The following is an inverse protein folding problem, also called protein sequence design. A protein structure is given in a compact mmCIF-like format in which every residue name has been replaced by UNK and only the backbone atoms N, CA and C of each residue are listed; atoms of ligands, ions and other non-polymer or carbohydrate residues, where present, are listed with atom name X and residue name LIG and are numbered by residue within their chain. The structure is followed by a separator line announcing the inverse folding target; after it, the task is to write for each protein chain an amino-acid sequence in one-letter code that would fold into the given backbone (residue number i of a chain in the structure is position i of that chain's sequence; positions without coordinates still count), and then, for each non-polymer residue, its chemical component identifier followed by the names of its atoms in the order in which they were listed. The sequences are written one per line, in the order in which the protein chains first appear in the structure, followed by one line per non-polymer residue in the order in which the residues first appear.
data_IF_049240366350
#
_entry.id   IF_049240366350
#
_cell.length_a   1.000
_cell.length_b   1.000
_cell.length_c   1.000
_cell.angle_alpha   90.00
_cell.angle_beta   90.00
_cell.angle_gamma   90.00
#
_symmetry.space_group_name_H-M   'P 1'
#
loop_
_entity.id
_entity.type
_entity.pdbx_description
1 polymer ?
#
# COMPACT_ATOMS: atom_id res chain seq x y z
N UNK A 1 -26.42 -12.42 8.01
CA UNK A 1 -25.57 -11.55 6.83
C UNK A 1 -24.76 -12.65 5.55
N UNK A 2 -25.63 -12.47 4.44
CA UNK A 2 -25.05 -13.30 3.30
C UNK A 2 -22.65 -13.12 3.45
N UNK A 3 -21.95 -13.91 3.61
CA UNK A 3 -21.00 -13.87 3.39
C UNK A 3 -20.27 -13.39 2.20
N UNK A 4 -19.73 -11.82 1.86
CA UNK A 4 -18.99 -11.17 1.30
C UNK A 4 -17.39 -11.92 1.14
N UNK A 5 -17.20 -12.00 -0.05
CA UNK A 5 -16.43 -12.24 -0.82
C UNK A 5 -15.10 -11.08 -0.51
N UNK A 6 -14.98 -10.69 -1.16
CA UNK A 6 -14.24 -9.19 -1.44
C UNK A 6 -14.86 -7.60 -1.05
N UNK A 7 -13.93 -7.24 0.06
CA UNK A 7 -13.89 -5.45 0.15
C UNK A 7 -13.33 -4.63 -0.15
N UNK A 8 -13.52 -4.33 -1.41
CA UNK A 8 -13.16 -3.10 -1.69
C UNK A 8 -12.58 -2.13 -0.98
N UNK A 9 -11.71 -1.42 -0.91
CA UNK A 9 -10.96 -0.43 0.36
C UNK A 9 -10.59 0.35 -0.26
N UNK A 10 -10.91 1.80 -0.19
CA UNK A 10 -10.61 3.39 -0.39
C UNK A 10 -10.30 3.77 -0.15
N UNK A 11 -8.76 4.54 0.91
CA UNK A 11 -8.39 4.95 1.72
C UNK A 11 -8.68 6.72 1.00
N UNK A 12 -9.37 7.63 1.21
CA UNK A 12 -9.50 8.91 0.60
C UNK A 12 -8.93 9.98 1.59
N UNK A 13 -8.36 11.05 0.83
CA UNK A 13 -8.27 12.49 1.84
C UNK A 13 -8.15 13.43 0.54
N UNK A 14 -9.34 14.50 0.65
CA UNK A 14 -9.43 15.65 -0.65
C UNK A 14 -9.23 15.39 -2.37
N UNK A 15 -10.03 13.88 -1.79
CA UNK A 15 -10.23 13.66 -3.67
C UNK A 15 -11.58 13.38 -4.08
N UNK A 16 -12.54 14.18 -3.60
CA UNK A 16 -13.66 13.72 -3.22
C UNK A 16 -14.37 13.17 -5.05
N UNK A 17 -13.10 14.25 -6.10
CA UNK A 17 -13.22 14.29 -7.56
C UNK A 17 -13.08 13.48 -8.12
N UNK A 18 -12.20 12.51 -7.63
CA UNK A 18 -11.35 11.37 -8.75
C UNK A 18 -11.99 9.95 -7.81
N UNK A 19 -13.22 9.96 -6.64
CA UNK A 19 -13.91 9.21 -6.21
C UNK A 19 -15.03 8.32 -7.52
N UNK A 20 -15.23 9.42 -8.40
CA UNK A 20 -16.36 9.53 -9.13
C UNK A 20 -16.11 8.42 -10.51
N UNK A 21 -14.50 8.64 -10.60
CA UNK A 21 -13.89 7.74 -12.22
C UNK A 21 -13.79 5.97 -11.33
N UNK A 22 -13.41 5.94 -9.92
CA UNK A 22 -13.58 5.03 -9.57
C UNK A 22 -14.75 4.48 -9.14
N UNK A 23 -15.94 5.09 -8.80
CA UNK A 23 -16.87 4.90 -8.83
C UNK A 23 -17.70 3.95 -10.04
N UNK A 24 -17.48 4.64 -11.06
CA UNK A 24 -17.84 3.62 -12.32
C UNK A 24 -17.03 2.91 -12.74
N UNK A 25 -15.88 2.64 -12.36
CA UNK A 25 -15.32 0.80 -12.39
C UNK A 25 -16.05 -0.07 -11.66
N UNK A 26 -16.30 0.36 -10.30
CA UNK A 26 -16.36 -0.63 -9.39
C UNK A 26 -18.07 -0.91 -9.82
N UNK A 27 -18.81 -0.29 -10.12
CA UNK A 27 -20.16 -0.53 -10.88
C UNK A 27 -20.00 -1.62 -11.93
N UNK A 28 -19.21 -1.18 -12.84
CA UNK A 28 -18.99 -2.23 -13.89
C UNK A 28 -17.99 -3.32 -13.95
N UNK A 29 -17.96 -3.83 -12.28
CA UNK A 29 -17.28 -5.10 -12.21
C UNK A 29 -18.22 -6.31 -12.54
N UNK A 30 -17.94 -7.62 -13.09
CA UNK A 30 -18.35 -8.57 -13.40
C UNK A 30 -18.90 -9.70 -12.61
N UNK A 31 -18.21 -9.60 -11.25
CA UNK A 31 -18.61 -10.34 -10.12
C UNK A 31 -18.93 -9.43 -9.07
N UNK A 32 -20.48 -9.87 -8.52
CA UNK A 32 -21.28 -8.95 -7.53
C UNK A 32 -20.83 -9.31 -5.88
N UNK A 33 -20.16 -10.13 -5.50
CA UNK A 33 -20.53 -10.54 -4.59
C UNK A 33 -19.49 -10.02 -3.53
N UNK A 34 -19.56 -8.60 -3.22
CA UNK A 34 -18.46 -7.73 -2.95
C UNK A 34 -19.09 -6.12 -2.57
N UNK A 35 -18.37 -5.70 -1.13
CA UNK A 35 -18.53 -4.11 -0.98
C UNK A 35 -17.71 -3.12 -0.96
N UNK A 36 -17.94 -1.94 -0.95
CA UNK A 36 -17.52 -1.15 -1.44
C UNK A 36 -16.84 -0.22 0.29
N UNK A 37 -16.00 0.10 0.71
CA UNK A 37 -15.87 0.22 2.06
C UNK A 37 -14.45 1.85 1.75
N UNK A 38 -15.37 3.11 1.43
CA UNK A 38 -14.40 4.24 1.47
C UNK A 38 -14.87 4.70 3.06
N UNK A 39 -12.88 4.91 3.04
CA UNK A 39 -12.37 5.45 4.07
C UNK A 39 -11.84 7.04 3.87
N UNK A 40 -12.61 7.91 4.71
CA UNK A 40 -12.23 9.54 4.35
C UNK A 40 -11.34 9.52 5.68
N UNK A 41 -9.93 10.01 5.64
CA UNK A 41 -9.15 10.60 6.42
C UNK A 41 -9.04 11.94 6.44
N UNK A 42 -9.85 12.70 7.00
CA UNK A 42 -10.42 13.69 7.88
C UNK A 42 -10.51 14.35 6.64
N UNK A 43 -11.14 14.11 5.36
CA UNK A 43 -11.25 15.06 4.31
C UNK A 43 -11.70 16.59 4.74
N UNK A 44 -11.18 18.10 4.16
CA UNK A 44 -11.39 19.26 4.69
C UNK A 44 -12.21 19.70 3.44
N UNK A 45 -12.39 19.17 1.91
CA UNK A 45 -12.38 19.55 0.39
C UNK A 45 -14.41 18.76 1.22
N UNK A 46 -15.09 19.13 -0.40
CA UNK A 46 -15.97 18.63 -0.87
C UNK A 46 -16.19 17.03 -0.69
N UNK A 47 -15.34 16.17 -0.42
CA UNK A 47 -15.39 14.48 -0.33
C UNK A 47 -16.19 13.90 0.02
N UNK A 48 -16.65 14.47 1.53
CA UNK A 48 -17.86 13.87 2.16
C UNK A 48 -18.77 13.91 1.03
N UNK A 49 -18.66 15.56 0.63
CA UNK A 49 -20.64 15.89 0.26
C UNK A 49 -20.75 14.66 -1.53
N UNK A 50 -19.62 14.73 -2.06
CA UNK A 50 -19.60 14.00 -3.37
C UNK A 50 -19.82 12.46 -2.90
N UNK A 51 -19.09 11.86 -1.88
CA UNK A 51 -19.68 10.06 -1.36
C UNK A 51 -21.33 10.35 -0.84
N UNK A 52 -21.71 11.44 0.17
CA UNK A 52 -22.92 10.99 0.33
C UNK A 52 -24.15 11.62 -1.10
N UNK A 53 -23.96 12.57 -1.54
CA UNK A 53 -24.72 12.90 -2.74
C UNK A 53 -25.06 12.68 -3.83
N UNK A 54 -23.21 11.77 -4.31
CA UNK A 54 -23.45 11.18 -5.70
C UNK A 54 -22.90 9.82 -5.75
N UNK A 55 -22.66 9.26 -4.71
CA UNK A 55 -21.96 7.70 -4.52
C UNK A 55 -23.60 7.06 -3.31
N UNK A 56 -23.57 7.62 -2.88
CA UNK A 56 -24.72 6.70 -1.65
C UNK A 56 -25.88 7.11 -2.33
N UNK A 57 -26.19 7.90 -2.70
CA UNK A 57 -27.74 7.90 -3.31
C UNK A 57 -27.77 7.31 -4.39
N UNK A 58 -26.63 6.46 -5.49
CA UNK A 58 -26.67 5.55 -6.39
C UNK A 58 -26.68 4.32 -5.82
N UNK A 59 -26.42 4.12 -4.81
CA UNK A 59 -25.77 2.47 -4.22
C UNK A 59 -27.74 1.52 -4.20
N UNK A 60 -28.37 2.28 -4.31
CA UNK A 60 -30.33 1.85 -4.27
C UNK A 60 -30.32 1.23 -5.70
N UNK A 61 -29.86 1.86 -6.47
CA UNK A 61 -30.57 1.59 -8.36
C UNK A 61 -29.11 0.29 -8.77
N UNK A 62 -28.16 0.19 -7.86
CA UNK A 62 -26.77 -0.48 -8.69
C UNK A 62 -26.55 -2.04 -7.36
N UNK A 63 -27.57 -2.00 -6.67
CA UNK A 63 -27.42 -3.43 -6.18
C UNK A 63 -26.08 -3.37 -5.15
N UNK A 64 -24.92 -2.45 -5.49
CA UNK A 64 -23.40 -2.31 -4.61
C UNK A 64 -23.75 -1.91 -3.26
N UNK A 65 -23.39 -3.02 -2.33
CA UNK A 65 -23.06 -2.29 -0.85
C UNK A 65 -22.11 -1.37 -0.72
N UNK A 66 -22.50 -0.25 -0.10
CA UNK A 66 -21.25 0.72 -0.43
C UNK A 66 -21.45 1.46 1.53
N UNK A 67 -20.29 1.66 1.96
CA UNK A 67 -19.90 1.74 3.12
C UNK A 67 -19.34 2.90 3.45
N UNK A 68 -19.23 4.00 3.82
CA UNK A 68 -18.40 5.61 4.11
C UNK A 68 -18.20 5.68 5.51
N UNK A 69 -16.98 5.47 6.09
CA UNK A 69 -16.28 5.92 7.06
C UNK A 69 -15.52 7.14 7.58
N UNK A 70 -15.52 7.99 8.20
CA UNK A 70 -14.88 9.37 8.58
C UNK A 70 -14.12 8.71 9.54
N UNK A 71 -12.63 9.82 9.34
CA UNK A 71 -11.88 9.85 10.56
C UNK A 71 -11.16 10.59 10.71
N UNK A 72 -10.47 11.09 11.55
CA UNK A 72 -9.60 12.16 12.20
C UNK A 72 -8.04 11.40 11.12
N UNK A 73 -7.43 12.90 10.48
CA UNK A 73 -6.27 12.50 9.15
C UNK A 73 -5.38 11.97 10.39
N UNK A 74 -4.67 10.96 9.97
CA UNK A 74 -3.69 10.27 10.37
C UNK A 74 -2.80 9.46 9.37
N UNK A 75 -2.81 9.67 8.18
CA UNK A 75 -2.38 9.38 7.06
C UNK A 75 -3.05 7.83 6.47
N UNK A 76 -2.61 8.01 4.75
CA UNK A 76 -3.46 6.43 3.87
C UNK A 76 -2.94 5.41 4.80
N UNK A 77 -1.87 5.16 5.99
CA UNK A 77 -1.70 3.61 6.34
C UNK A 77 -2.96 3.62 7.77
N UNK A 78 -3.26 4.70 8.31
CA UNK A 78 -4.47 4.62 9.36
C UNK A 78 -5.82 4.24 8.90
N UNK A 79 -6.01 4.87 7.94
CA UNK A 79 -7.26 4.92 6.67
C UNK A 79 -7.41 2.98 6.23
N UNK A 80 -6.44 2.84 6.33
CA UNK A 80 -6.26 1.18 5.34
C UNK A 80 -6.64 0.37 6.90
N UNK A 81 -5.75 0.35 8.34
CA UNK A 81 -5.95 -0.18 9.43
C UNK A 81 -7.29 0.23 9.98
N UNK A 82 -7.95 1.46 9.79
CA UNK A 82 -9.67 1.34 10.12
C UNK A 82 -10.28 0.65 9.24
N UNK A 83 -10.12 0.77 7.88
CA UNK A 83 -11.04 -0.27 6.86
C UNK A 83 -11.33 -1.70 7.09
N UNK A 84 -9.23 -2.02 7.30
CA UNK A 84 -9.57 -3.95 7.61
C UNK A 84 -10.46 -3.95 8.76
N UNK A 85 -10.26 -3.18 9.78
CA UNK A 85 -11.01 -3.32 10.85
C UNK A 85 -12.74 -3.49 10.74
N UNK A 86 -13.26 -3.00 9.81
CA UNK A 86 -14.31 -2.72 9.17
C UNK A 86 -14.87 -3.81 7.89
N UNK A 87 -13.96 -3.95 7.15
CA UNK A 87 -14.40 -4.33 6.28
C UNK A 87 -14.90 -6.06 6.77
N UNK A 88 -16.22 -6.55 5.67
CA UNK A 88 -16.84 -7.64 5.41
C UNK A 88 -16.45 -8.89 5.12
N UNK A 89 -15.33 -8.42 3.86
CA UNK A 89 -14.70 -9.35 2.49
C UNK A 89 -13.40 -10.58 3.68
N UNK A 90 -13.74 -11.68 3.15
CA UNK A 90 -12.77 -12.34 3.13
C UNK A 90 -11.11 -11.56 2.91
N UNK A 91 -11.21 -11.20 1.48
CA UNK A 91 -10.38 -10.73 0.98
C UNK A 91 -10.19 -9.02 0.78
N UNK A 92 -9.09 -8.19 0.89
CA UNK A 92 -9.68 -7.01 0.82
C UNK A 92 -8.55 -6.48 -0.30
N UNK A 93 -9.19 -5.65 -0.97
CA UNK A 93 -9.00 -5.05 -2.03
C UNK A 93 -8.51 -3.44 -1.81
N UNK A 94 -6.90 -3.14 -1.78
CA UNK A 94 -6.76 -1.59 -1.26
C UNK A 94 -6.62 -1.18 -2.55
N UNK A 95 -7.89 0.10 -3.37
CA UNK A 95 -7.66 0.31 -4.40
C UNK A 95 -7.62 1.71 -3.63
N UNK A 96 -6.91 2.80 -4.78
CA UNK A 96 -6.27 4.01 -4.00
C UNK A 96 -7.59 4.95 -4.70
N UNK A 97 -7.86 6.43 -4.16
CA UNK A 97 -9.42 6.82 -4.87
C UNK A 97 -8.87 7.72 -6.54
N UNK A 98 -7.89 7.61 -7.16
CA UNK A 98 -7.16 7.98 -8.37
C UNK A 98 -7.07 7.26 -8.99
N UNK A 99 -7.59 6.04 -8.95
CA UNK A 99 -7.44 4.86 -10.16
C UNK A 99 -8.18 3.96 -10.26
N UNK A 100 -8.72 2.78 -10.76
CA UNK A 100 -9.62 2.54 -11.35
C UNK A 100 -9.50 1.03 -11.35
N UNK A 101 -10.56 -0.42 -11.66
CA UNK A 101 -10.34 -1.25 -11.75
C UNK A 101 -10.87 -1.87 -13.13
N UNK A 102 -10.39 -2.82 -13.79
CA UNK A 102 -10.77 -3.80 -14.95
C UNK A 102 -11.79 -4.21 -14.75
N UNK A 103 -13.27 -3.96 -15.74
CA UNK A 103 -14.04 -4.80 -15.34
C UNK A 103 -14.57 -6.39 -15.14
N UNK A 104 -13.27 -6.84 -14.93
CA UNK A 104 -13.43 -8.28 -14.37
C UNK A 104 -12.24 -8.45 -13.56
N UNK A 105 -11.93 -7.15 -12.89
CA UNK A 105 -10.44 -7.34 -11.69
C UNK A 105 -11.15 -8.31 -10.38
N UNK A 106 -12.28 -8.22 -9.77
CA UNK A 106 -12.57 -8.74 -8.52
C UNK A 106 -12.70 -10.61 -8.99
N UNK A 107 -14.13 -10.60 -10.08
CA UNK A 107 -13.88 -11.99 -10.70
C UNK A 107 -12.69 -12.78 -10.94
N UNK A 108 -11.49 -12.10 -11.37
CA UNK A 108 -10.04 -12.63 -11.39
C UNK A 108 -9.79 -12.87 -10.15
N UNK A 109 -9.40 -12.18 -9.09
CA UNK A 109 -8.86 -12.16 -7.54
C UNK A 109 -9.78 -13.33 -7.28
N UNK A 110 -11.43 -13.63 -7.22
CA UNK A 110 -12.02 -14.35 -6.54
C UNK A 110 -12.07 -15.94 -7.23
N UNK A 111 -11.52 -15.97 -8.65
CA UNK A 111 -11.34 -17.62 -9.29
C UNK A 111 -9.65 -17.71 -9.27
N UNK A 112 -8.68 -16.79 -8.69
CA UNK A 112 -7.47 -17.45 -8.80
C UNK A 112 -7.37 -17.99 -7.15
N UNK A 113 -7.86 -17.11 -6.15
CA UNK A 113 -7.94 -17.12 -4.82
C UNK A 113 -9.09 -18.62 -4.71
N UNK A 114 -10.00 -19.13 -5.15
CA UNK A 114 -10.83 -20.40 -4.79
C UNK A 114 -9.92 -21.04 -5.51
N UNK A 115 -8.57 -21.28 -7.00
CA UNK A 115 -8.20 -22.33 -7.36
C UNK A 115 -7.14 -22.65 -6.23
N UNK A 116 -6.76 -21.84 -5.24
CA UNK A 116 -5.68 -22.39 -4.06
C UNK A 116 -5.99 -23.41 -3.86
N UNK A 117 -5.59 -24.62 -3.44
CA UNK A 117 -6.32 -25.81 -3.02
C UNK A 117 -5.94 -25.96 -1.48
N UNK A 118 -4.53 -25.35 -1.34
CA UNK A 118 -3.82 -25.57 0.17
C UNK A 118 -3.85 -23.96 0.65
N UNK A 119 -4.97 -22.94 0.98
CA UNK A 119 -5.15 -21.64 1.41
C UNK A 119 -3.71 -21.26 2.94
N UNK A 120 -3.93 -22.28 3.84
CA UNK A 120 -2.85 -21.99 4.63
C UNK A 120 -1.61 -21.22 4.72
N UNK A 121 -1.13 -21.50 3.88
CA UNK A 121 0.61 -20.61 3.33
C UNK A 121 0.32 -19.38 2.48
N UNK A 122 -0.82 -19.11 2.10
CA UNK A 122 -1.36 -17.76 1.51
C UNK A 122 -1.76 -17.06 1.84
N UNK A 123 -1.42 -15.70 2.01
CA UNK A 123 -1.95 -14.24 2.17
C UNK A 123 -3.28 -13.43 1.35
N UNK A 124 -2.72 -14.16 0.34
CA UNK A 124 -3.56 -13.56 -1.02
C UNK A 124 -3.42 -13.49 -2.30
N UNK A 125 -3.99 -12.67 -3.21
CA UNK A 125 -3.32 -12.94 -4.50
C UNK A 125 -2.70 -11.68 -5.04
N UNK A 126 -1.94 -11.50 -6.14
CA UNK A 126 -1.78 -10.61 -6.33
C UNK A 126 -1.17 -10.37 -7.90
N UNK A 127 -1.95 -9.36 -8.56
CA UNK A 127 -1.91 -9.33 -9.97
C UNK A 127 -1.01 -7.83 -10.39
N UNK A 128 -1.00 -7.84 -12.06
CA UNK A 128 -0.44 -6.58 -12.43
C UNK A 128 -1.14 -5.24 -12.38
N UNK A 129 -0.44 -4.13 -12.45
CA UNK A 129 -1.07 -2.67 -12.52
C UNK A 129 -0.25 -2.42 -14.15
N UNK A 130 -1.24 -1.82 -14.81
CA UNK A 130 -1.21 -1.05 -15.87
C UNK A 130 -1.48 0.25 -15.88
N UNK A 131 -0.94 0.82 -16.66
CA UNK A 131 -1.61 2.54 -17.42
C UNK A 131 -3.07 2.45 -17.92
N UNK A 132 -3.53 3.26 -17.94
CA UNK A 132 -5.01 3.47 -18.34
C UNK A 132 -5.08 3.12 -19.96
N UNK A 133 -4.22 3.39 -20.67
CA UNK A 133 -4.20 2.87 -21.88
C UNK A 133 -3.28 0.99 -22.21
N UNK A 134 -3.60 0.60 -21.05
CA UNK A 134 -3.28 -0.85 -21.15
C UNK A 134 -1.95 -1.41 -20.60
N UNK A 135 -0.95 -0.57 -20.56
CA UNK A 135 0.58 -0.98 -20.65
C UNK A 135 0.75 -1.32 -19.39
N UNK A 136 0.93 -2.77 -19.35
CA UNK A 136 1.80 -3.36 -18.23
C UNK A 136 2.70 -2.31 -17.66
N UNK A 137 2.76 -1.95 -15.97
CA UNK A 137 3.95 -1.19 -15.37
C UNK A 137 5.40 -2.31 -15.12
N UNK A 138 6.35 -2.02 -15.42
CA UNK A 138 7.42 -2.94 -14.92
C UNK A 138 7.47 -4.23 -16.30
N UNK A 139 7.92 -5.21 -15.37
CA UNK A 139 8.44 -6.10 -16.28
C UNK A 139 7.76 -7.24 -16.14
N UNK A 140 6.04 -7.18 -15.89
CA UNK A 140 5.14 -8.63 -16.00
C UNK A 140 5.86 -9.54 -15.11
N UNK A 141 5.41 -10.50 -14.73
CA UNK A 141 5.76 -11.57 -14.24
C UNK A 141 6.45 -12.92 -15.75
N UNK A 142 7.89 -13.52 -14.60
CA UNK A 142 8.50 -14.75 -16.12
C UNK A 142 7.54 -15.55 -16.08
N UNK A 143 6.55 -16.24 -15.80
CA UNK A 143 5.62 -16.69 -16.15
C UNK A 143 4.17 -16.69 -15.60
N UNK A 144 3.04 -17.19 -15.92
CA UNK A 144 1.46 -17.13 -15.56
C UNK A 144 1.23 -16.89 -14.40
N UNK A 145 1.54 -17.52 -13.55
CA UNK A 145 1.29 -17.84 -12.32
C UNK A 145 2.89 -18.25 -11.60
N UNK A 146 2.84 -17.59 -10.26
CA UNK A 146 4.07 -17.61 -9.71
C UNK A 146 3.30 -17.86 -8.05
N UNK A 147 3.56 -18.69 -6.88
CA UNK A 147 3.23 -18.93 -5.57
C UNK A 147 4.53 -18.50 -5.02
N UNK A 148 5.04 -17.60 -4.43
CA UNK A 148 6.05 -17.11 -3.57
C UNK A 148 5.81 -15.78 -2.80
N UNK A 149 7.31 -15.20 -1.88
CA UNK A 149 6.84 -14.11 -1.25
C UNK A 149 7.28 -12.79 -2.38
N UNK A 150 6.78 -11.88 -1.57
CA UNK A 150 6.65 -10.11 -1.75
C UNK A 150 8.16 -10.25 -1.81
N UNK A 151 9.22 -10.71 -1.08
CA UNK A 151 11.09 -10.54 -0.66
C UNK A 151 11.75 -11.39 -1.84
N UNK A 152 11.03 -12.43 -2.17
CA UNK A 152 11.59 -13.58 -3.34
C UNK A 152 10.81 -12.80 -4.41
N UNK A 153 9.96 -12.43 -5.02
CA UNK A 153 9.68 -11.84 -5.98
C UNK A 153 10.05 -10.72 -6.67
N UNK A 154 10.56 -9.20 -5.59
CA UNK A 154 11.19 -8.34 -5.73
C UNK A 154 12.49 -8.17 -5.80
N UNK A 155 13.44 -8.78 -5.00
CA UNK A 155 14.43 -9.06 -4.98
C UNK A 155 15.72 -10.07 -5.32
N UNK A 156 14.94 -11.46 -5.89
CA UNK A 156 15.45 -12.42 -6.05
C UNK A 156 15.22 -12.53 -7.75
N UNK A 157 13.78 -12.85 -8.05
CA UNK A 157 13.42 -12.68 -9.63
C UNK A 157 13.25 -11.35 -10.27
N UNK A 158 13.76 -10.19 -9.47
CA UNK A 158 13.69 -8.82 -10.15
C UNK A 158 12.64 -8.52 -10.64
N UNK A 159 11.26 -8.62 -10.44
CA UNK A 159 10.31 -8.23 -10.58
C UNK A 159 10.08 -6.95 -10.55
N UNK A 160 9.86 -5.67 -11.39
CA UNK A 160 10.20 -4.71 -11.36
C UNK A 160 8.18 -4.39 -11.57
N UNK A 161 8.13 -3.03 -11.52
CA UNK A 161 7.27 -2.17 -11.52
C UNK A 161 5.90 -2.00 -10.34
N UNK A 162 4.80 -1.68 -10.06
CA UNK A 162 4.23 -1.65 -9.19
C UNK A 162 3.66 -2.66 -10.05
N UNK A 163 2.65 -3.27 -8.13
CA UNK A 163 1.65 -4.62 -8.50
C UNK A 163 0.75 -4.40 -7.40
N UNK A 164 -0.92 -4.57 -7.95
CA UNK A 164 -1.62 -4.99 -6.56
C UNK A 164 -1.71 -5.91 -6.13
N UNK A 165 -1.50 -6.40 -4.96
CA UNK A 165 -1.84 -6.49 -3.68
C UNK A 165 -3.64 -6.96 -3.21
N UNK A 166 -4.35 -8.10 -2.72
CA UNK A 166 -4.96 -8.32 -2.44
C UNK A 166 -5.02 -9.20 -1.24
N UNK A 167 -5.14 -8.90 -0.48
CA UNK A 167 -4.57 -9.78 0.88
C UNK A 167 -6.04 -10.31 1.51
N UNK A 168 -6.13 -10.92 2.75
CA UNK A 168 -6.96 -11.90 3.19
C UNK A 168 -6.60 -10.54 4.80
N UNK A 169 -8.15 -10.52 5.14
CA UNK A 169 -8.70 -9.80 6.05
C UNK A 169 -7.93 -10.24 7.55
N UNK A 170 -7.45 -11.36 7.46
CA UNK A 170 -7.10 -11.88 9.08
C UNK A 170 -5.69 -11.77 9.08
N UNK A 171 -5.01 -11.95 7.43
CA UNK A 171 -2.99 -11.76 7.50
C UNK A 171 -3.23 -9.83 7.93
N UNK A 172 -3.86 -8.96 7.21
CA UNK A 172 -4.03 -7.80 7.22
C UNK A 172 -3.93 -7.47 9.00
N UNK A 173 -5.04 -8.04 9.57
CA UNK A 173 -5.33 -7.53 10.62
C UNK A 173 -3.92 -8.64 11.99
N UNK A 174 -3.81 -9.21 11.60
CA UNK A 174 -1.96 -9.63 11.85
C UNK A 174 -0.94 -8.76 11.66
N UNK A 175 -0.94 -8.55 10.94
CA UNK A 175 0.36 -7.76 10.28
C UNK A 175 -0.09 -6.05 9.81
N UNK A 176 -0.96 -5.02 11.02
CA UNK A 176 -1.07 -3.87 10.94
C UNK A 176 -0.12 -2.87 10.39
N UNK A 177 -0.67 -1.82 9.77
CA UNK A 177 0.32 -0.82 9.89
C UNK A 177 0.71 -0.14 10.92
N UNK A 178 2.07 -0.42 11.65
CA UNK A 178 2.36 0.60 12.71
C UNK A 178 2.17 1.93 12.61
N UNK A 179 1.26 2.65 13.57
CA UNK A 179 0.72 4.36 13.57
C UNK A 179 1.62 4.81 14.64
N UNK A 180 2.22 5.60 14.07
CA UNK A 180 3.48 6.19 14.89
C UNK A 180 3.15 7.88 15.11
N UNK A 181 2.68 8.31 16.22
CA UNK A 181 2.64 9.69 17.01
C UNK A 181 3.37 10.40 15.68
N UNK A 182 2.56 12.01 15.80
CA UNK A 182 3.27 12.71 14.34
C UNK A 182 3.53 12.06 13.06
N UNK A 183 3.68 10.94 12.77
CA UNK A 183 3.90 10.61 11.15
C UNK A 183 2.58 10.03 10.31
N UNK A 184 2.68 10.74 9.54
CA UNK A 184 1.26 10.83 8.44
C UNK A 184 1.58 9.53 7.42
N UNK A 185 2.62 9.13 7.48
CA UNK A 185 3.34 8.07 6.42
C UNK A 185 3.51 6.60 7.21
N UNK A 186 3.69 5.92 6.18
CA UNK A 186 4.30 4.26 7.04
C UNK A 186 4.11 3.97 4.91
N UNK A 187 5.59 3.04 4.70
CA UNK A 187 5.29 2.63 3.21
C UNK A 187 5.08 1.56 3.52
N UNK A 188 4.16 0.58 2.51
CA UNK A 188 3.64 -0.28 2.34
C UNK A 188 4.70 -1.27 2.36
N UNK A 189 5.25 -1.63 1.86
CA UNK A 189 6.30 -2.18 1.63
C UNK A 189 7.05 -2.83 2.89
N UNK A 190 6.50 -1.84 3.93
CA UNK A 190 7.16 -2.40 5.54
C UNK A 190 5.85 -3.78 5.72
N UNK A 191 4.77 -3.50 6.14
CA UNK A 191 3.85 -4.11 6.12
C UNK A 191 4.15 -5.61 5.11
N UNK A 192 3.89 -5.44 3.60
CA UNK A 192 4.14 -6.59 2.64
C UNK A 192 5.36 -7.63 3.19
N UNK A 193 6.35 -6.77 2.95
CA UNK A 193 7.64 -7.62 3.66
C UNK A 193 7.60 -8.58 4.80
N UNK A 194 6.70 -7.96 5.88
CA UNK A 194 6.39 -8.80 7.08
C UNK A 194 5.61 -10.15 6.72
N UNK A 195 4.31 -9.48 5.93
CA UNK A 195 3.68 -10.87 5.84
C UNK A 195 4.61 -11.74 4.92
N UNK A 196 5.48 -11.64 4.44
CA UNK A 196 6.44 -12.10 3.03
C UNK A 196 7.23 -13.06 3.94
N UNK A 197 7.50 -12.85 5.85
CA UNK A 197 8.46 -13.72 6.19
C UNK A 197 7.23 -14.79 6.44
N UNK A 198 6.17 -15.14 6.24
CA UNK A 198 5.48 -15.98 7.21
C UNK A 198 4.15 -16.64 5.73
N UNK A 199 3.88 -15.60 5.10
CA UNK A 199 2.82 -16.17 3.64
C UNK A 199 3.70 -15.71 2.69
N UNK A 200 2.97 -16.81 1.78
CA UNK A 200 2.82 -16.54 -0.02
C UNK A 200 2.14 -15.73 -0.50
N UNK A 201 2.03 -14.92 -1.69
CA UNK A 201 1.03 -14.75 -2.41
C UNK A 201 1.13 -15.23 -3.59
N UNK A 202 0.30 -15.62 -4.15
CA UNK A 202 0.06 -15.91 -5.65
C UNK A 202 -0.20 -14.97 -6.60
N UNK A 203 0.82 -14.69 -7.45
CA UNK A 203 1.53 -14.13 -8.12
C UNK A 203 0.73 -14.82 -9.55
N UNK A 204 -0.32 -12.88 -10.30
CA UNK A 204 -0.94 -13.53 -11.68
C UNK A 204 -0.60 -12.62 -12.57
N UNK A 205 0.13 -13.05 -13.73
CA UNK A 205 0.32 -12.40 -15.02
C UNK A 205 -0.77 -11.91 -15.68
N UNK A 206 -1.61 -10.97 -14.80
CA UNK A 206 -3.24 -10.63 -15.38
C UNK A 206 -3.14 -9.06 -14.70
N UNK A 207 -3.72 -8.24 -15.62
CA UNK A 207 -4.12 -6.76 -14.89
C UNK A 207 -5.56 -6.67 -13.95
N UNK A 208 -5.08 -6.20 -12.97
CA UNK A 208 -6.16 -6.30 -12.22
C UNK A 208 -6.45 -5.15 -11.70
N UNK A 209 -5.57 -3.91 -11.81
CA UNK A 209 -5.28 -2.45 -11.25
C UNK A 209 -5.15 -1.48 -12.58
N UNK A 210 -5.56 -0.30 -12.67
CA UNK A 210 -5.10 0.22 -13.67
C UNK A 210 -5.00 2.13 -13.32
N UNK A 211 -3.21 2.21 -13.07
CA UNK A 211 -2.96 3.69 -12.06
C UNK A 211 -3.06 4.71 -13.41
N UNK A 212 -2.77 5.80 -12.45
CA UNK A 212 -2.71 7.23 -13.17
C UNK A 212 -1.76 7.63 -11.94
N UNK A 213 -0.21 7.88 -12.86
CA UNK A 213 0.46 8.79 -11.93
C UNK A 213 -0.43 10.08 -11.87
N UNK A 214 -0.19 11.22 -11.00
CA UNK A 214 -0.80 12.15 -10.62
C UNK A 214 0.26 13.26 -10.17
N UNK A 215 0.67 14.12 -11.12
CA UNK A 215 1.74 15.24 -10.71
C UNK A 215 1.92 15.49 -9.33
N UNK A 216 0.85 15.59 -8.28
CA UNK A 216 0.65 15.98 -7.07
C UNK A 216 0.20 14.39 -5.68
N UNK A 217 0.74 13.53 -6.67
CA UNK A 217 0.45 12.26 -5.82
C UNK A 217 2.23 12.31 -5.13
N UNK A 218 1.40 11.23 -4.00
CA UNK A 218 2.94 10.88 -2.61
C UNK A 218 4.62 10.62 -3.25
N UNK A 219 4.18 9.49 -5.03
CA UNK A 219 5.39 9.17 -5.19
C UNK A 219 6.52 10.22 -6.11
N UNK A 220 5.63 11.32 -6.71
CA UNK A 220 6.46 12.20 -6.73
C UNK A 220 7.03 13.35 -5.39
N UNK A 221 6.55 13.10 -4.72
CA UNK A 221 7.26 13.31 -3.13
C UNK A 221 7.52 12.47 -2.36
N UNK A 222 8.22 11.23 -2.84
CA UNK A 222 8.50 10.67 -1.85
C UNK A 222 9.28 10.30 -1.00
N UNK A 223 10.52 11.06 -1.23
CA UNK A 223 11.57 11.47 -0.51
C UNK A 223 10.96 12.72 0.58
N UNK A 224 10.68 13.45 0.29
CA UNK A 224 9.95 14.75 1.13
C UNK A 224 8.95 13.96 2.43
N UNK A 225 8.24 13.06 1.95
CA UNK A 225 7.10 11.80 2.48
C UNK A 225 7.95 11.49 3.73
N UNK A 226 8.91 10.96 3.23
CA UNK A 226 9.66 9.39 4.38
C UNK A 226 10.58 10.73 5.01
N UNK A 227 10.82 11.82 4.66
CA UNK A 227 11.55 12.61 5.68
C UNK A 227 10.99 13.46 6.55
N UNK A 228 9.51 13.70 6.33
CA UNK A 228 8.50 13.83 7.00
C UNK A 228 7.69 12.63 8.90
N UNK A 229 7.82 11.37 8.20
CA UNK A 229 7.56 9.98 8.53
C UNK A 229 8.48 9.39 8.49
N UNK A 230 10.18 9.58 9.41
CA UNK A 230 11.25 9.31 9.63
C UNK A 230 11.58 7.83 10.95
N UNK A 231 10.57 7.73 11.11
CA UNK A 231 10.70 6.78 12.02
C UNK A 231 10.10 5.16 11.54
N UNK A 232 8.90 5.31 10.33
CA UNK A 232 8.58 4.33 9.53
C UNK A 232 9.33 3.72 8.60
N UNK A 233 10.27 5.07 8.08
CA UNK A 233 10.77 4.98 6.87
C UNK A 233 12.39 4.33 7.21
N UNK A 234 13.26 5.09 8.75
CA UNK A 234 14.19 3.89 9.57
C UNK A 234 13.65 2.27 9.45
N UNK A 235 12.63 2.13 10.04
CA UNK A 235 12.16 0.65 10.52
C UNK A 235 11.92 0.18 8.92
N UNK A 236 11.88 0.11 8.22
CA UNK A 236 11.61 -0.03 7.08
C UNK A 236 12.39 -1.16 6.47
N UNK A 237 13.90 -0.09 6.68
CA UNK A 237 15.28 -0.12 6.18
C UNK A 237 15.68 -0.66 7.11
N UNK A 238 15.62 -0.47 8.26
CA UNK A 238 16.27 -1.89 9.40
C UNK A 238 15.79 -3.39 9.13
N UNK A 239 14.42 -3.45 9.16
CA UNK A 239 13.91 -4.55 8.58
C UNK A 239 14.80 -5.09 7.05
N UNK A 240 14.70 -4.62 6.41
CA UNK A 240 15.42 -4.73 5.17
C UNK A 240 16.89 -5.88 5.27
N UNK A 241 17.43 -5.15 6.19
CA UNK A 241 18.53 -5.52 6.25
C UNK A 241 18.79 -7.36 7.05
N UNK A 242 17.64 -7.95 7.84
CA UNK A 242 17.43 -8.70 7.71
C UNK A 242 17.09 -9.93 7.21
N UNK A 243 16.19 -9.65 5.96
CA UNK A 243 15.98 -10.71 5.02
C UNK A 243 17.07 -11.00 4.04
N UNK A 244 16.58 -12.47 3.35
CA UNK A 244 17.29 -12.82 2.29
C UNK A 244 17.32 -12.29 1.16
N UNK A 245 18.18 -11.18 0.95
CA UNK A 245 17.96 -10.05 -0.27
C UNK A 245 19.63 -9.95 -0.39
N UNK A 246 19.79 -9.50 -1.74
CA UNK A 246 21.31 -9.10 -2.44
C UNK A 246 22.02 -8.62 -1.53
N UNK A 247 23.20 -8.58 -1.42
CA UNK A 247 23.82 -7.37 -0.71
C UNK A 247 23.97 -6.37 -1.35
N UNK A 248 24.03 -5.87 -2.78
CA UNK A 248 23.50 -4.51 -3.18
C UNK A 248 22.15 -3.96 -2.96
N UNK A 249 21.19 -5.08 -2.72
CA UNK A 249 19.92 -4.27 -2.03
C UNK A 249 20.22 -3.79 -0.24
N UNK A 250 20.73 -4.80 0.40
CA UNK A 250 21.36 -4.50 1.47
C UNK A 250 22.18 -3.06 1.67
N UNK A 251 23.13 -2.96 1.05
CA UNK A 251 24.13 -1.64 0.76
C UNK A 251 22.84 -0.58 0.80
N UNK A 252 22.16 -0.41 -0.16
CA UNK A 252 21.26 0.38 -0.07
C UNK A 252 20.42 0.45 0.56
N UNK A 253 19.44 -0.26 1.28
CA UNK A 253 18.70 -0.40 2.75
C UNK A 253 19.65 0.17 3.87
N UNK A 254 21.02 0.32 4.07
CA UNK A 254 21.76 0.35 5.06
C UNK A 254 21.92 1.79 4.67
N UNK A 255 22.31 2.66 3.43
CA UNK A 255 22.34 3.94 3.58
C UNK A 255 21.59 4.68 3.86
N UNK A 256 19.82 3.89 3.10
CA UNK A 256 18.31 4.52 3.07
C UNK A 256 18.32 4.64 4.86
N UNK A 257 18.55 3.61 5.18
CA UNK A 257 18.58 3.50 6.86
C UNK A 257 18.91 4.95 7.69
N UNK A 258 20.41 4.79 7.29
CA UNK A 258 21.19 6.32 7.90
C UNK A 258 20.47 7.82 7.27
N UNK A 259 20.26 7.42 6.22
CA UNK A 259 19.83 8.97 5.70
C UNK A 259 18.48 9.33 6.27
N UNK A 260 17.20 8.64 6.82
CA UNK A 260 16.08 8.52 7.63
C UNK A 260 16.12 9.04 8.62
N UNK A 261 17.31 7.93 9.47
CA UNK A 261 17.64 7.83 10.82
C UNK A 261 18.15 9.59 11.11
N UNK A 262 18.95 10.14 10.44
CA UNK A 262 18.94 11.42 10.55
C UNK A 262 18.28 12.40 10.84
N UNK A 263 16.76 12.48 10.20
CA UNK A 263 16.03 13.11 10.33
C UNK A 263 15.04 12.74 11.57
N UNK A 264 15.52 12.03 12.24
CA UNK A 264 14.70 11.54 13.83
C UNK A 264 15.44 13.00 14.78
N UNK A 265 14.70 13.60 15.05
CA UNK A 265 14.84 14.62 15.73
C UNK A 265 15.11 13.82 17.05
N UNK A 266 15.77 14.41 18.39
CA UNK A 266 15.79 13.64 19.45
C UNK A 266 14.71 14.53 20.58
N UNK A 267 13.47 14.59 19.81
CA UNK A 267 12.36 15.42 21.06
C UNK A 267 11.72 14.16 21.35
N UNK A 268 11.26 14.21 22.81
CA UNK A 268 10.12 13.74 23.73
C UNK A 268 9.41 12.44 22.91
N UNK A 269 8.83 12.47 21.64
CA UNK A 269 8.07 11.19 21.28
C UNK A 269 8.59 10.07 21.82
N UNK A 270 7.17 9.12 21.98
CA UNK A 270 7.17 7.99 22.65
C UNK A 270 8.03 7.00 21.40
N UNK A 271 9.48 6.42 21.96
CA UNK A 271 10.19 6.06 21.12
C UNK A 271 9.95 4.83 20.41
N UNK A 272 9.04 4.67 19.77
CA UNK A 272 8.63 3.34 18.90
C UNK A 272 9.96 2.43 18.80
N UNK A 273 10.06 1.29 18.83
CA UNK A 273 11.23 0.18 19.25
C UNK A 273 11.53 -0.28 17.81
N UNK A 274 12.87 1.02 17.10
CA UNK A 274 13.11 0.72 15.96
C UNK A 274 14.47 -0.79 15.83
N UNK A 275 14.34 -1.58 15.15
CA UNK A 275 14.83 -2.87 14.99
C UNK A 275 16.61 -2.53 14.90
N UNK A 276 17.42 -3.52 15.53
CA UNK A 276 18.63 -3.45 16.20
C UNK A 276 19.44 -3.40 14.57
N UNK A 277 20.38 -2.81 14.26
CA UNK A 277 20.94 -2.71 12.62
C UNK A 277 22.25 -3.19 13.28
N UNK A 278 22.86 -4.07 13.08
CA UNK A 278 24.45 -4.77 13.23
C UNK A 278 25.58 -3.28 13.20
N UNK A 279 26.59 -3.31 13.59
CA UNK A 279 27.30 -2.05 13.19
C UNK A 279 28.18 -2.56 12.32
N UNK A 280 27.99 -3.27 11.34
CA UNK A 280 28.76 -3.62 10.17
C UNK A 280 28.39 -2.61 9.20
N UNK A 281 26.92 -2.50 9.06
CA UNK A 281 26.19 -1.58 8.34
C UNK A 281 27.02 0.15 8.61
N UNK A 282 27.84 0.24 9.92
CA UNK A 282 28.20 1.49 9.98
C UNK A 282 29.02 2.30 8.69
N UNK A 283 29.54 1.30 8.52
CA UNK A 283 30.22 2.40 7.19
C UNK A 283 29.59 2.74 5.96
N UNK A 284 28.23 2.31 6.26
CA UNK A 284 27.35 3.55 5.31
C UNK A 284 26.87 4.44 5.74
N UNK A 285 27.26 4.60 6.75
CA UNK A 285 26.65 6.07 7.65
C UNK A 285 26.98 7.69 6.36
N UNK A 286 28.26 7.62 6.53
CA UNK A 286 28.74 8.93 5.47
C UNK A 286 28.11 8.48 4.30
N UNK A 287 27.79 8.23 3.73
CA UNK A 287 26.75 7.95 2.51
C UNK A 287 25.01 8.08 2.91
N UNK A 288 25.00 8.49 3.52
CA UNK A 288 23.42 8.34 3.94
C UNK A 288 23.29 9.52 4.73
N UNK A 289 24.36 10.13 5.67
CA UNK A 289 24.57 11.37 5.81
C UNK A 289 24.81 12.75 4.69
N UNK A 290 25.52 12.29 3.85
CA UNK A 290 25.46 12.72 2.70
C UNK A 290 24.16 12.89 1.69
N UNK A 291 23.42 11.89 1.70
CA UNK A 291 22.16 11.71 0.96
C UNK A 291 20.89 13.11 1.46
N UNK A 292 21.17 12.52 2.99
CA UNK A 292 20.17 13.45 3.76
C UNK A 292 20.46 14.77 3.99
N UNK A 293 22.05 15.22 3.91
CA UNK A 293 22.58 16.65 3.62
C UNK A 293 21.92 17.61 2.07
N UNK A 294 21.68 16.07 1.09
CA UNK A 294 21.14 16.71 -0.27
C UNK A 294 19.71 17.08 -0.42
N UNK A 295 19.35 16.11 0.22
CA UNK A 295 17.78 16.43 0.29
C UNK A 295 17.11 17.21 1.42
N UNK A 296 17.87 17.90 2.00
CA UNK A 296 17.42 18.98 2.86
C UNK A 296 17.56 20.27 2.27
N UNK A 297 18.73 20.33 1.34
CA UNK A 297 19.21 21.72 0.35
C UNK A 297 17.67 21.45 -0.90
N UNK A 298 17.60 20.61 -1.75
CA UNK A 298 16.61 20.34 -2.31
C UNK A 298 15.42 20.81 -1.92
N UNK A 299 15.32 20.56 -1.09
CA UNK A 299 13.85 21.21 0.30
C UNK A 299 13.64 22.39 0.81
N UNK A 300 14.78 23.25 0.54
CA UNK A 300 14.92 24.53 0.86
C UNK A 300 14.84 24.64 2.73
N UNK A 301 15.37 23.02 3.20
CA UNK A 301 15.22 23.61 4.77
C UNK A 301 16.90 23.97 5.15
N UNK A 302 17.11 24.91 5.74
CA UNK A 302 18.34 25.55 6.51
C UNK A 302 18.32 24.54 7.65
N UNK A 303 19.64 23.94 7.43
CA UNK A 303 20.43 22.98 8.05
C UNK A 303 20.93 23.94 9.27
N UNK A 304 20.24 23.65 10.39
CA UNK A 304 20.89 24.38 12.34
C UNK A 304 21.72 23.43 12.68
#
# INVERSE_FOLDING_TARGET
MERVDVSILTPTYNRGYLLLRLYKSILKQSYRNFEWLIVDDGSTDDTRKVVEQKILNDVERNGVTIRYIYKDNGGKHTAVNRGVHFANGELVFIADSDDVLPDNAIETVVNEWMGIKDKSVFAGICGLDASFDGKVIGSGLPAETIDSTSIDVRFNKKVTGDMKEVFLKSVLQEFPFPEIEGERFCPEVLVWNRIATKYKLRYINKVIYLVEYQPSGITSAITQVRMKSPIAATITYAEMLHYDISWAAKIKSAINYYRFKACIIKSSKKMVSIPHVSIIWSVCKPLGWLMYRKDLKLLGCKCD
#
